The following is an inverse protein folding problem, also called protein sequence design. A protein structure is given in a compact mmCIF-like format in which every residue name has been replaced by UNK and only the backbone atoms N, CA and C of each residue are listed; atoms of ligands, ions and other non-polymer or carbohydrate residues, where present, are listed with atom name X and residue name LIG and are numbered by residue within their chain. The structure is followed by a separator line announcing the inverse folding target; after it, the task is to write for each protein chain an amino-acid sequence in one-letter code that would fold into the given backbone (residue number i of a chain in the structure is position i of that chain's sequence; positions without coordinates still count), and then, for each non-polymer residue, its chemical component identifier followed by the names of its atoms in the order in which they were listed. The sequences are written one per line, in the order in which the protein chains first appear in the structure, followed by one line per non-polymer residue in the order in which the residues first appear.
data_IF_964876641863
#
_entry.id   IF_964876641863
#
_cell.length_a   1.000
_cell.length_b   1.000
_cell.length_c   1.000
_cell.angle_alpha   90.00
_cell.angle_beta   90.00
_cell.angle_gamma   90.00
#
_symmetry.space_group_name_H-M   'P 1'
#
loop_
_entity.id
_entity.type
_entity.pdbx_description
1 polymer ?
#
# COMPACT_ATOMS: atom_id res chain seq x y z
N UNK A 1 3.39 26.75 6.00
CA UNK A 1 2.96 26.11 4.37
C UNK A 1 3.79 25.08 5.14
N UNK A 2 4.61 24.26 4.65
CA UNK A 2 5.20 22.91 4.53
C UNK A 2 4.77 22.43 6.23
N UNK A 3 4.54 22.83 7.45
CA UNK A 3 4.60 22.28 8.87
C UNK A 3 3.11 21.73 8.63
N UNK A 4 1.88 23.15 8.24
CA UNK A 4 1.09 22.93 8.31
C UNK A 4 0.19 21.74 7.52
N UNK A 5 1.14 21.94 6.19
CA UNK A 5 0.42 20.60 5.09
C UNK A 5 0.40 19.43 6.07
N UNK A 6 1.68 18.60 6.79
CA UNK A 6 2.16 18.03 7.55
C UNK A 6 1.50 17.20 9.01
N UNK A 7 0.64 18.65 9.23
CA UNK A 7 -0.23 18.31 10.22
C UNK A 7 -1.80 18.00 10.12
N UNK A 8 -1.85 18.53 8.71
CA UNK A 8 -3.15 18.34 8.09
C UNK A 8 -2.97 16.65 7.40
N UNK A 9 -2.16 16.14 7.17
CA UNK A 9 -2.00 14.85 6.40
C UNK A 9 -2.11 14.04 7.38
N UNK A 10 -1.33 14.35 8.53
CA UNK A 10 -1.84 13.62 9.93
C UNK A 10 -3.02 13.30 10.52
N UNK A 11 -3.56 14.55 10.37
CA UNK A 11 -4.99 14.89 10.96
C UNK A 11 -5.83 14.21 9.93
N UNK A 12 -5.72 14.22 8.93
CA UNK A 12 -6.68 13.35 7.95
C UNK A 12 -6.29 11.87 7.85
N UNK A 13 -5.19 11.53 7.87
CA UNK A 13 -5.10 9.84 8.37
C UNK A 13 -5.58 9.43 9.75
N UNK A 14 -5.56 10.52 10.87
CA UNK A 14 -5.94 9.78 12.02
C UNK A 14 -7.67 9.74 11.94
N UNK A 15 -8.19 10.86 10.64
CA UNK A 15 -9.75 10.74 10.57
C UNK A 15 -10.14 9.79 10.21
N UNK A 16 -9.43 9.73 8.87
CA UNK A 16 -9.40 8.23 7.98
C UNK A 16 -9.69 7.20 8.53
N UNK A 17 -8.41 6.56 9.61
CA UNK A 17 -9.12 5.09 10.02
C UNK A 17 -10.06 5.37 10.93
N UNK A 18 -10.00 6.55 11.91
CA UNK A 18 -11.45 6.69 12.69
C UNK A 18 -12.52 6.29 12.09
N UNK A 19 -12.76 6.95 10.93
CA UNK A 19 -14.21 6.96 9.94
C UNK A 19 -14.04 5.27 9.64
N UNK A 20 -12.84 5.17 9.40
CA UNK A 20 -12.94 3.17 8.71
C UNK A 20 -13.70 2.16 9.54
N UNK A 21 -13.06 2.28 11.11
CA UNK A 21 -13.34 1.70 12.09
C UNK A 21 -14.63 2.08 12.79
N UNK A 22 -15.32 2.91 11.85
CA UNK A 22 -16.81 3.09 12.08
C UNK A 22 -17.10 2.54 11.23
N UNK A 23 -16.98 1.96 9.77
CA UNK A 23 -17.73 1.12 8.84
C UNK A 23 -18.36 2.41 7.60
N UNK A 24 -17.76 3.80 7.49
CA UNK A 24 -17.64 4.86 7.54
C UNK A 24 -16.94 4.85 5.86
N UNK A 25 -16.73 3.50 5.45
CA UNK A 25 -15.69 4.08 4.65
C UNK A 25 -15.81 4.64 3.16
N UNK A 26 -16.70 5.84 2.75
CA UNK A 26 -16.47 6.84 1.68
C UNK A 26 -15.99 7.71 2.53
N UNK A 27 -16.53 7.65 3.76
CA UNK A 27 -15.66 9.06 4.58
C UNK A 27 -14.17 9.17 4.45
N UNK A 28 -13.82 7.80 4.93
CA UNK A 28 -12.81 7.36 5.48
C UNK A 28 -11.60 7.58 4.05
N UNK A 29 -12.18 7.19 2.87
CA UNK A 29 -11.83 7.49 1.69
C UNK A 29 -11.24 8.37 1.19
N UNK A 30 -12.27 9.68 1.31
CA UNK A 30 -12.27 10.99 1.22
C UNK A 30 -10.90 11.64 1.91
N UNK A 31 -10.42 10.81 3.47
CA UNK A 31 -9.89 11.36 3.91
C UNK A 31 -8.69 10.73 3.53
N UNK A 32 -8.36 10.12 3.37
CA UNK A 32 -6.76 9.11 2.70
C UNK A 32 -6.83 10.04 1.26
N UNK A 33 -7.39 10.26 0.59
CA UNK A 33 -7.31 10.67 -0.13
C UNK A 33 -6.80 12.13 -0.41
N UNK A 34 -7.44 12.73 0.49
CA UNK A 34 -7.02 14.07 0.99
C UNK A 34 -5.38 14.16 1.57
N UNK A 35 -4.78 12.98 1.41
CA UNK A 35 -3.48 12.79 2.12
C UNK A 35 -2.59 12.41 0.42
N UNK A 36 -3.20 11.62 -0.14
CA UNK A 36 -2.22 11.21 -1.07
C UNK A 36 -2.18 13.06 -2.30
N UNK A 37 -3.36 13.52 -2.27
CA UNK A 37 -3.44 14.79 -2.64
C UNK A 37 -2.59 15.94 -2.13
N UNK A 38 -1.91 16.10 -1.38
CA UNK A 38 -1.72 17.16 0.05
C UNK A 38 0.11 16.96 -0.42
N UNK A 39 0.60 16.25 -1.57
CA UNK A 39 2.36 15.81 -1.68
C UNK A 39 2.74 15.39 0.02
N UNK A 40 2.66 13.86 -0.34
CA UNK A 40 2.88 13.30 1.20
C UNK A 40 4.28 12.80 0.67
N UNK A 41 4.72 12.53 2.46
CA UNK A 41 6.38 11.95 2.13
C UNK A 41 6.21 10.40 1.94
N UNK A 42 7.23 9.71 1.00
CA UNK A 42 6.63 8.27 1.08
C UNK A 42 5.94 7.69 1.66
N UNK A 43 5.96 7.43 3.24
CA UNK A 43 5.44 6.83 4.33
C UNK A 43 4.21 6.87 4.38
N UNK A 44 3.85 7.96 4.02
CA UNK A 44 2.24 8.89 4.04
C UNK A 44 1.82 8.08 2.60
N UNK A 45 2.28 8.12 1.74
CA UNK A 45 1.75 8.11 0.58
C UNK A 45 2.01 6.12 0.44
N UNK A 46 2.62 5.83 1.04
CA UNK A 46 2.10 4.15 1.39
C UNK A 46 1.37 3.49 2.04
N UNK A 47 1.14 4.55 3.18
CA UNK A 47 0.20 3.81 3.88
C UNK A 47 -1.13 4.71 3.87
N UNK A 48 -1.45 5.91 3.27
CA UNK A 48 -2.60 6.38 2.66
C UNK A 48 -3.04 5.36 1.46
N UNK A 49 -2.13 5.29 0.82
CA UNK A 49 -2.74 4.02 -0.51
C UNK A 49 -2.96 3.05 -0.20
N UNK A 50 -2.62 2.24 0.53
CA UNK A 50 -3.13 0.91 1.42
C UNK A 50 -4.58 0.92 2.38
N UNK A 51 -4.35 2.09 3.05
CA UNK A 51 -6.04 2.11 3.09
C UNK A 51 -7.05 2.38 2.27
N UNK A 52 -7.05 3.30 1.39
CA UNK A 52 -7.29 3.56 0.17
C UNK A 52 -8.13 2.02 -0.49
N UNK A 53 -7.13 1.09 -0.70
CA UNK A 53 -7.28 -0.08 -1.11
C UNK A 53 -8.13 -0.93 -0.07
N UNK A 54 -8.16 -0.89 1.04
CA UNK A 54 -9.03 -1.71 1.69
C UNK A 54 -10.16 -0.73 1.92
N UNK A 55 -10.09 0.56 2.06
CA UNK A 55 -12.00 1.30 1.59
C UNK A 55 -12.58 0.85 0.46
N UNK A 56 -11.80 0.75 -0.34
CA UNK A 56 -12.59 0.39 -1.70
C UNK A 56 -12.48 -1.58 -1.92
N UNK A 57 -11.90 -2.42 -0.73
CA UNK A 57 -11.92 -3.54 -1.16
C UNK A 57 -13.66 -3.87 -0.42
N UNK A 58 -13.61 -2.83 0.90
CA UNK A 58 -15.20 -3.07 1.82
C UNK A 58 -16.27 -2.24 1.13
N UNK A 59 -16.27 -1.43 -0.13
CA UNK A 59 -17.03 -1.19 -1.19
C UNK A 59 -17.36 -1.66 -2.26
N UNK A 60 -16.67 -2.98 -2.45
CA UNK A 60 -16.60 -3.70 -3.69
C UNK A 60 -16.21 -3.45 -4.60
N UNK A 61 -15.27 -1.72 -4.72
CA UNK A 61 -14.82 -1.49 -6.07
C UNK A 61 -13.48 -2.07 -6.05
N UNK A 62 -13.35 -3.61 -6.60
CA UNK A 62 -12.34 -4.18 -6.42
C UNK A 62 -11.27 -3.82 -7.97
N UNK A 63 -11.20 -3.27 -8.92
CA UNK A 63 -10.12 -2.49 -9.99
C UNK A 63 -9.68 -1.28 -9.12
N UNK A 64 -10.53 -0.44 -8.56
CA UNK A 64 -10.03 0.57 -8.11
C UNK A 64 -9.29 0.34 -6.56
N UNK A 65 -9.34 -0.82 -5.80
CA UNK A 65 -8.67 -1.49 -4.69
C UNK A 65 -7.34 -2.29 -5.30
N UNK A 66 -7.34 -2.89 -6.35
CA UNK A 66 -6.51 -3.06 -6.90
C UNK A 66 -4.97 -2.20 -7.25
N UNK A 67 -5.32 -1.17 -7.64
CA UNK A 67 -5.01 -0.08 -8.38
C UNK A 67 -4.38 0.71 -7.16
N UNK A 68 -4.93 1.06 -6.06
CA UNK A 68 -4.74 1.64 -4.75
C UNK A 68 -3.53 0.66 -3.95
N UNK A 69 -3.76 -0.84 -4.27
CA UNK A 69 -2.69 -1.26 -3.48
C UNK A 69 -1.53 -1.67 -4.32
N UNK A 70 -1.24 -1.44 -5.80
CA UNK A 70 -0.10 -1.59 -6.42
C UNK A 70 0.01 -0.02 -6.11
N UNK A 71 -0.36 1.33 -5.81
CA UNK A 71 0.18 2.30 -5.67
C UNK A 71 0.56 2.35 -4.53
N UNK A 72 0.19 1.71 -3.22
CA UNK A 72 1.06 1.36 -1.87
C UNK A 72 2.00 0.65 -2.17
N UNK A 73 2.48 -0.43 -2.83
CA UNK A 73 3.52 -0.92 -2.91
C UNK A 73 4.48 -0.45 -3.54
N UNK A 74 4.67 0.29 -4.80
CA UNK A 74 5.15 1.08 -5.51
C UNK A 74 5.78 2.31 -4.43
N UNK A 75 5.03 2.78 -4.26
CA UNK A 75 5.35 3.79 -2.41
C UNK A 75 5.73 2.96 -1.19
N UNK A 76 6.31 1.62 -1.28
CA UNK A 76 7.65 1.19 -0.07
C UNK A 76 6.98 0.16 0.81
N UNK A 77 5.19 0.43 0.26
CA UNK A 77 4.45 -0.46 1.48
C UNK A 77 5.06 -2.19 1.25
N UNK A 78 5.66 -3.03 1.56
CA UNK A 78 6.40 -4.30 1.98
C UNK A 78 5.94 -5.46 2.94
N UNK A 79 4.93 -5.06 3.47
CA UNK A 79 4.63 -5.87 4.69
C UNK A 79 2.72 -6.61 3.95
N UNK A 80 3.80 -7.44 2.54
CA UNK A 80 3.22 -8.32 1.84
C UNK A 80 2.21 -9.64 3.12
N UNK A 81 3.10 -9.97 4.09
CA UNK A 81 2.22 -11.17 4.74
C UNK A 81 1.05 -10.08 5.05
N UNK A 82 1.04 -8.92 5.23
CA UNK A 82 -0.58 -8.70 5.70
C UNK A 82 -1.25 -8.25 4.75
N UNK A 83 -0.85 -7.91 3.02
CA UNK A 83 -1.54 -7.60 2.09
C UNK A 83 -2.67 -9.01 2.06
N UNK A 84 -1.95 -10.45 2.47
CA UNK A 84 -2.51 -11.88 1.63
C UNK A 84 -3.49 -12.04 3.05
N UNK A 85 -3.29 -12.02 4.03
CA UNK A 85 -3.81 -12.47 5.40
C UNK A 85 -5.08 -11.09 5.98
N UNK A 86 -4.66 -9.77 5.37
CA UNK A 86 -5.55 -8.67 6.04
C UNK A 86 -7.40 -9.14 5.66
N UNK A 87 -8.39 -9.58 6.55
CA UNK A 87 -9.39 -9.40 6.23
C UNK A 87 -10.20 -8.20 5.68
N UNK A 88 -9.40 -7.08 5.59
CA UNK A 88 -9.88 -5.85 4.77
C UNK A 88 -9.81 -6.03 3.51
N UNK A 89 -8.29 -6.52 3.19
CA UNK A 89 -8.82 -6.72 1.63
C UNK A 89 -9.60 -8.38 0.90
N UNK A 90 -9.89 -9.28 1.66
CA UNK A 90 -10.58 -9.85 1.45
C UNK A 90 -11.26 -10.11 -0.12
N UNK A 91 -12.06 -8.90 -0.36
CA UNK A 91 -12.68 -8.91 -1.90
C UNK A 91 -11.99 -8.98 -3.12
N UNK A 92 -10.47 -7.85 -2.46
CA UNK A 92 -9.55 -7.77 -3.23
C UNK A 92 -8.99 -9.44 -4.08
N UNK A 93 -8.99 -9.88 -2.82
CA UNK A 93 -8.39 -11.29 -2.93
C UNK A 93 -9.19 -12.15 -3.53
N UNK A 94 -10.41 -12.16 -3.90
CA UNK A 94 -11.04 -12.96 -4.82
C UNK A 94 -10.80 -12.90 -5.98
N UNK A 95 -10.46 -11.70 -6.71
CA UNK A 95 -10.49 -11.16 -7.66
C UNK A 95 -9.28 -12.16 -8.78
N UNK A 96 -9.29 -12.41 -9.34
CA UNK A 96 -8.19 -13.14 -10.46
C UNK A 96 -6.74 -12.06 -10.81
N UNK A 97 -7.26 -11.12 -10.63
CA UNK A 97 -5.84 -10.22 -10.68
C UNK A 97 -5.35 -9.86 -9.54
N UNK A 98 -5.40 -10.51 -8.24
CA UNK A 98 -4.84 -10.21 -7.58
C UNK A 98 -3.47 -10.92 -7.11
N UNK A 99 -3.56 -11.94 -7.62
CA UNK A 99 -2.23 -12.70 -7.45
C UNK A 99 -1.37 -12.48 -8.88
N UNK A 100 -2.12 -12.08 -9.79
CA UNK A 100 -1.29 -11.21 -10.80
C UNK A 100 -0.06 -10.08 -10.26
N UNK A 101 -1.14 -9.20 -9.85
CA UNK A 101 -0.18 -8.27 -9.17
C UNK A 101 0.62 -8.28 -7.99
N UNK A 102 0.18 -9.24 -6.87
CA UNK A 102 1.48 -9.72 -5.86
C UNK A 102 2.55 -10.41 -6.16
N UNK A 103 2.66 -11.31 -7.61
CA UNK A 103 3.96 -11.75 -8.52
C UNK A 103 5.09 -11.08 -8.78
N UNK A 104 4.09 -9.51 -9.32
CA UNK A 104 5.21 -8.95 -9.91
C UNK A 104 6.42 -8.34 -8.93
N UNK A 105 5.67 -7.99 -7.19
CA UNK A 105 6.50 -7.93 -6.52
C UNK A 105 7.44 -8.33 -5.96
N UNK A 106 6.74 -10.16 -5.57
CA UNK A 106 7.53 -10.92 -4.80
C UNK A 106 8.41 -12.19 -5.65
N UNK A 107 8.60 -11.91 -7.11
CA UNK A 107 9.55 -11.92 -8.17
C UNK A 107 10.89 -11.08 -7.75
N UNK A 108 10.37 -10.06 -7.75
CA UNK A 108 11.42 -8.63 -7.78
C UNK A 108 12.50 -9.37 -6.43
N UNK A 109 11.59 -9.62 -5.08
CA UNK A 109 12.33 -9.75 -4.01
C UNK A 109 13.08 -11.18 -3.99
N UNK A 110 12.35 -12.01 -4.92
CA UNK A 110 12.82 -13.74 -5.07
C UNK A 110 14.61 -13.01 -5.78
N UNK A 111 14.57 -12.43 -7.21
CA UNK A 111 15.53 -12.19 -8.08
C UNK A 111 17.05 -11.17 -7.50
N UNK A 112 16.08 -10.35 -6.70
CA UNK A 112 16.89 -9.41 -6.27
C UNK A 112 17.78 -10.42 -4.85
N UNK A 113 17.44 -11.29 -4.05
CA UNK A 113 17.93 -11.99 -2.81
C UNK A 113 18.20 -13.15 -3.35
N UNK A 114 17.94 -13.62 -4.52
CA UNK A 114 18.78 -14.67 -5.34
C UNK A 114 20.35 -14.01 -5.93
N UNK A 115 20.36 -12.65 -6.78
CA UNK A 115 21.67 -12.42 -7.43
C UNK A 115 22.30 -11.86 -6.37
N UNK A 116 21.73 -11.43 -5.28
CA UNK A 116 22.38 -10.92 -3.65
C UNK A 116 23.46 -12.20 -3.44
N UNK A 117 22.31 -13.10 -2.59
CA UNK A 117 23.06 -14.62 -2.77
C UNK A 117 24.29 -15.24 -3.60
N UNK A 118 23.95 -14.74 -4.86
CA UNK A 118 24.94 -15.26 -5.73
C UNK A 118 26.26 -14.75 -5.96
N UNK A 119 26.01 -13.60 -5.64
CA UNK A 119 27.22 -12.19 -5.58
C UNK A 119 27.84 -12.84 -4.15
N UNK A 120 27.35 -13.42 -3.23
CA UNK A 120 27.97 -13.47 -1.50
C UNK A 120 29.03 -14.62 -1.88
N UNK A 121 27.78 -15.83 -2.51
CA UNK A 121 28.64 -17.22 -2.40
C UNK A 121 29.52 -17.05 -3.30
N UNK A 122 29.63 -16.28 -4.58
CA UNK A 122 30.78 -16.36 -5.89
C UNK A 122 31.89 -14.77 -5.69
N UNK A 123 31.86 -14.55 -4.80
CA UNK A 123 32.99 -13.64 -4.21
C UNK A 123 33.32 -12.41 -5.02
N UNK A 124 32.11 -11.98 -5.73
CA UNK A 124 32.62 -10.80 -6.77
C UNK A 124 32.64 -9.22 -5.88
N UNK A 125 33.42 -9.48 -5.47
CA UNK A 125 34.14 -8.40 -5.07
C UNK A 125 34.59 -7.69 -5.53
N UNK A 126 35.16 -7.01 -6.46
CA UNK A 126 36.63 -6.40 -7.17
C UNK A 126 36.26 -4.58 -6.67
N UNK A 127 36.98 -4.76 -5.77
CA UNK A 127 38.03 -3.47 -5.68
C UNK A 127 37.17 -1.77 -5.91
#
# INVERSE_FOLDING_TARGET
KKMEQKIQREDDLRSGLRLYKEGKYEEALDKFESVLGSKPEIDESSVASYNVACCYSKLDRIQAGLSALEDAMKAGYEDFKTIRTDPDLANLRKSEDFAPLLNKYDESFINESAINAIKSLFGFGKK
#
